data_IF_548869812239
#
_entry.id   IF_548869812239
#
_cell.length_a   1.000
_cell.length_b   1.000
_cell.length_c   1.000
_cell.angle_alpha   90.00
_cell.angle_beta   90.00
_cell.angle_gamma   90.00
#
_symmetry.space_group_name_H-M   'P 1'
#
loop_
_entity.id
_entity.type
_entity.pdbx_description
1 polymer ?
#
# COMPACT_ATOMS: atom_id res chain seq x y z
N UNK A 1 52.59 13.24 21.14
CA UNK A 1 53.42 13.54 22.44
C UNK A 1 52.84 13.07 23.78
N UNK A 2 53.45 12.17 24.77
CA UNK A 2 52.80 11.66 26.01
C UNK A 2 51.79 12.62 26.74
N UNK A 3 51.77 13.67 27.00
CA UNK A 3 50.91 15.01 26.99
C UNK A 3 49.61 15.04 26.28
N UNK A 4 49.79 15.01 24.61
CA UNK A 4 48.50 14.93 23.64
C UNK A 4 47.56 13.77 24.20
N UNK A 5 48.27 12.57 24.51
CA UNK A 5 47.32 11.17 24.65
C UNK A 5 46.35 11.27 25.83
N UNK A 6 47.32 11.86 27.38
CA UNK A 6 46.52 12.44 28.15
C UNK A 6 45.51 13.20 28.18
N UNK A 7 45.62 14.36 27.16
CA UNK A 7 44.82 15.38 26.99
C UNK A 7 43.41 14.72 26.43
N UNK A 8 44.04 13.90 25.51
CA UNK A 8 42.81 13.56 24.73
C UNK A 8 42.02 12.07 25.44
N UNK A 9 42.83 11.34 26.13
CA UNK A 9 41.92 10.07 27.57
C UNK A 9 41.65 11.10 27.94
N UNK A 10 41.73 12.07 28.97
CA UNK A 10 40.80 13.08 29.90
C UNK A 10 39.54 13.79 29.43
N UNK A 11 39.52 14.01 27.90
CA UNK A 11 38.22 15.28 27.12
C UNK A 11 37.83 14.33 26.45
N UNK A 12 37.99 12.81 25.55
CA UNK A 12 37.07 12.49 24.77
C UNK A 12 35.94 11.91 25.07
N UNK A 13 35.80 11.37 26.21
CA UNK A 13 34.33 11.29 26.25
C UNK A 13 33.20 12.54 26.51
N UNK A 14 33.39 13.33 27.08
CA UNK A 14 33.30 14.77 26.62
C UNK A 14 32.97 15.30 25.51
N UNK A 15 34.13 15.48 24.61
CA UNK A 15 34.07 15.79 22.95
C UNK A 15 33.19 15.43 22.32
N UNK A 16 32.83 13.45 22.66
CA UNK A 16 31.94 13.09 21.86
C UNK A 16 30.38 12.75 22.34
N UNK A 17 30.40 13.28 23.54
CA UNK A 17 29.01 13.70 24.46
C UNK A 17 27.52 14.06 23.10
N UNK A 18 27.82 15.13 22.42
CA UNK A 18 26.58 15.38 21.24
C UNK A 18 26.82 14.55 20.06
N UNK A 19 28.27 13.70 19.58
CA UNK A 19 27.63 12.93 18.87
C UNK A 19 26.73 11.38 18.93
N UNK A 20 27.07 10.67 20.62
CA UNK A 20 26.66 10.08 21.36
C UNK A 20 24.81 10.63 21.16
N UNK A 21 24.58 11.76 21.60
CA UNK A 21 23.20 12.30 21.59
C UNK A 21 22.74 12.56 20.18
N UNK A 22 23.47 12.97 19.22
CA UNK A 22 23.04 13.06 17.90
C UNK A 22 22.65 11.14 17.33
N UNK A 23 23.31 10.07 17.85
CA UNK A 23 23.61 8.68 17.88
C UNK A 23 21.54 8.26 18.33
N UNK A 24 21.87 8.70 19.55
CA UNK A 24 20.60 8.27 20.17
C UNK A 24 19.42 8.93 19.38
N UNK A 25 19.34 10.41 19.14
CA UNK A 25 18.02 11.08 18.95
C UNK A 25 18.02 9.75 17.34
N UNK A 26 18.73 9.90 16.50
CA UNK A 26 18.65 9.27 14.93
C UNK A 26 17.99 7.77 15.26
N UNK A 27 18.09 7.08 16.42
CA UNK A 27 17.61 5.74 16.91
C UNK A 27 16.13 5.90 16.98
N UNK A 28 16.14 6.85 17.93
CA UNK A 28 14.75 6.98 18.34
C UNK A 28 13.79 7.81 17.19
N UNK A 29 14.45 8.72 16.23
CA UNK A 29 13.47 8.97 14.99
C UNK A 29 13.12 7.49 14.08
N UNK A 30 14.32 6.49 13.81
CA UNK A 30 13.84 5.19 13.47
C UNK A 30 12.83 4.69 13.95
N UNK A 31 12.79 4.49 15.34
CA UNK A 31 12.08 3.37 16.39
C UNK A 31 10.44 4.13 16.48
N UNK A 32 10.56 5.72 16.05
CA UNK A 32 8.88 6.82 16.07
C UNK A 32 8.59 5.68 14.20
N UNK A 33 9.58 6.22 13.47
CA UNK A 33 9.37 5.36 11.87
C UNK A 33 8.51 4.62 12.22
N UNK A 34 9.14 2.93 13.00
CA UNK A 34 8.86 2.07 13.00
C UNK A 34 7.36 1.82 13.31
N UNK A 35 7.40 2.69 14.24
CA UNK A 35 5.64 2.50 15.36
C UNK A 35 4.90 3.02 14.12
N UNK A 36 5.31 4.17 14.04
CA UNK A 36 3.75 4.96 13.04
C UNK A 36 3.19 4.15 12.01
N UNK A 37 4.41 3.59 10.92
CA UNK A 37 4.13 2.48 10.40
C UNK A 37 3.10 1.49 10.84
N UNK A 38 3.57 0.68 11.23
CA UNK A 38 2.68 -0.39 12.11
C UNK A 38 1.60 0.31 12.86
N UNK A 39 1.59 1.21 13.07
CA UNK A 39 0.15 1.97 13.32
C UNK A 39 -0.85 2.19 12.10
N UNK A 40 -0.41 2.62 10.95
CA UNK A 40 -0.77 2.53 10.15
C UNK A 40 -1.18 1.58 8.90
N UNK A 41 -0.68 0.60 9.39
CA UNK A 41 -0.85 -0.84 8.47
C UNK A 41 -2.08 -1.57 9.36
N UNK A 42 -2.03 -1.18 10.61
CA UNK A 42 -2.90 -2.12 11.38
C UNK A 42 -4.12 -1.21 11.08
N UNK A 43 -4.28 -0.07 11.33
CA UNK A 43 -5.48 0.45 10.58
C UNK A 43 -5.92 0.50 9.35
N UNK A 44 -4.74 0.05 8.54
CA UNK A 44 -5.26 -0.24 6.74
C UNK A 44 -6.00 -1.22 6.99
N UNK A 45 -5.83 -2.50 7.51
CA UNK A 45 -6.14 -3.77 7.81
C UNK A 45 -7.42 -3.82 8.42
N UNK A 46 -7.61 -2.90 9.53
CA UNK A 46 -8.82 -3.08 10.21
C UNK A 46 -10.05 -2.32 9.47
N UNK A 47 -9.49 -1.22 8.79
CA UNK A 47 -10.62 0.03 8.02
C UNK A 47 -11.22 -0.62 6.58
N UNK A 48 -10.27 -1.38 6.35
CA UNK A 48 -10.39 -1.87 4.59
C UNK A 48 -10.23 -3.41 4.69
N UNK A 49 -9.54 -4.44 5.03
CA UNK A 49 -9.27 -5.99 4.24
C UNK A 49 -10.24 -6.55 5.63
N UNK A 50 -10.26 -6.15 7.12
CA UNK A 50 -11.10 -6.60 8.06
C UNK A 50 -12.83 -6.30 7.61
N UNK A 51 -12.74 -5.07 7.12
CA UNK A 51 -13.89 -4.92 6.74
C UNK A 51 -15.62 -5.18 6.64
N UNK A 52 -16.13 -5.80 7.56
CA UNK A 52 -16.90 -6.65 7.98
C UNK A 52 -18.31 -7.01 6.96
N UNK A 53 -18.75 -6.14 6.11
CA UNK A 53 -20.00 -6.11 5.50
C UNK A 53 -19.72 -6.27 4.17
N UNK A 54 -18.17 -5.68 3.55
CA UNK A 54 -17.65 -5.84 1.86
C UNK A 54 -16.25 -5.29 1.56
N UNK A 55 -15.81 -6.69 1.74
CA UNK A 55 -14.56 -6.37 1.22
C UNK A 55 -14.12 -6.24 -0.20
N UNK A 56 -14.10 -4.93 -1.37
CA UNK A 56 -14.31 -4.53 -2.52
C UNK A 56 -13.61 -4.94 -3.59
N UNK A 57 -12.39 -5.00 -3.15
CA UNK A 57 -11.43 -6.21 -3.74
C UNK A 57 -11.87 -7.61 -4.67
N UNK A 58 -12.69 -7.49 -3.46
CA UNK A 58 -13.08 -9.24 -3.95
C UNK A 58 -14.64 -9.38 -4.57
N UNK A 59 -15.26 -8.02 -4.53
CA UNK A 59 -16.58 -7.55 -4.92
C UNK A 59 -16.25 -7.71 -6.12
N UNK A 60 -15.10 -7.07 -6.75
CA UNK A 60 -14.80 -6.96 -8.02
C UNK A 60 -14.70 -8.01 -8.93
N UNK A 61 -13.75 -9.21 -7.78
CA UNK A 61 -13.18 -10.42 -8.65
C UNK A 61 -14.05 -11.20 -8.83
N UNK A 62 -15.73 -11.30 -8.26
CA UNK A 62 -16.46 -11.83 -8.25
C UNK A 62 -17.22 -11.12 -9.46
N UNK A 63 -17.73 -9.49 -9.86
CA UNK A 63 -18.30 -8.78 -10.79
C UNK A 63 -17.35 -9.40 -11.93
N UNK A 64 -15.80 -9.72 -11.98
CA UNK A 64 -15.28 -10.01 -13.18
C UNK A 64 -15.61 -11.70 -13.34
N UNK A 65 -15.68 -12.35 -12.31
CA UNK A 65 -16.26 -13.85 -12.26
C UNK A 65 -17.92 -13.54 -13.19
N UNK A 66 -18.36 -13.05 -12.82
CA UNK A 66 -19.88 -12.51 -13.41
C UNK A 66 -19.25 -12.84 -14.81
N UNK A 67 -18.53 -11.58 -15.31
CA UNK A 67 -17.92 -11.56 -16.74
C UNK A 67 -17.75 -12.62 -17.26
N UNK A 68 -17.21 -13.66 -17.12
CA UNK A 68 -16.77 -14.69 -17.37
C UNK A 68 -17.71 -15.97 -17.49
N UNK A 69 -18.95 -15.82 -16.65
CA UNK A 69 -19.84 -16.80 -16.83
C UNK A 69 -20.64 -16.40 -18.15
N UNK A 70 -20.51 -15.26 -19.01
CA UNK A 70 -21.21 -15.24 -20.35
C UNK A 70 -20.96 -16.50 -21.53
N UNK A 71 -22.06 -17.20 -21.84
CA UNK A 71 -21.39 -17.74 -22.38
C UNK A 71 -21.14 -17.31 -24.28
N UNK A 72 -19.84 -17.61 -24.49
CA UNK A 72 -20.13 -16.77 -26.03
C UNK A 72 -20.69 -17.79 -26.99
N UNK A 73 -22.19 -17.52 -27.56
CA UNK A 73 -22.93 -17.99 -28.20
C UNK A 73 -24.11 -17.57 -28.25
N UNK A 74 -24.64 -16.82 -26.69
CA UNK A 74 -26.64 -16.56 -27.09
C UNK A 74 -26.93 -15.12 -27.15
N UNK A 75 -25.54 -14.42 -27.98
CA UNK A 75 -25.73 -13.28 -28.46
C UNK A 75 -26.35 -13.34 -29.93
N UNK A 76 -26.87 -14.95 -30.47
CA UNK A 76 -26.52 -14.96 -31.85
C UNK A 76 -27.90 -14.92 -32.55
N UNK A 77 -29.06 -15.07 -31.72
CA UNK A 77 -30.49 -14.47 -32.19
C UNK A 77 -30.77 -13.29 -32.41
N UNK A 78 -30.13 -12.23 -32.67
CA UNK A 78 -30.49 -10.99 -32.97
C UNK A 78 -29.80 -10.04 -33.86
N UNK A 79 -29.59 -10.14 -34.77
CA UNK A 79 -28.66 -8.76 -36.11
C UNK A 79 -27.40 -8.99 -36.30
N UNK A 80 -27.80 -9.83 -37.71
CA UNK A 80 -25.93 -9.96 -38.76
C UNK A 80 -25.87 -8.44 -38.99
N UNK A 81 -24.51 -8.52 -38.87
CA UNK A 81 -23.68 -7.81 -39.60
C UNK A 81 -22.15 -7.53 -39.60
N UNK A 82 -21.44 -8.18 -40.64
CA UNK A 82 -19.52 -8.21 -40.37
C UNK A 82 -19.19 -7.13 -40.28
N UNK A 83 -18.58 -7.09 -39.23
CA UNK A 83 -17.49 -5.82 -38.76
C UNK A 83 -16.58 -6.40 -37.94
N UNK A 84 -16.21 -7.68 -37.30
CA UNK A 84 -16.25 -7.61 -36.09
C UNK A 84 -14.49 -8.19 -36.12
N UNK A 85 -14.00 -8.16 -36.76
CA UNK A 85 -12.40 -8.54 -37.28
C UNK A 85 -11.37 -7.32 -36.64
N UNK A 86 -11.81 -6.25 -36.24
CA UNK A 86 -10.67 -4.90 -35.69
C UNK A 86 -10.97 -4.58 -34.39
N UNK A 87 -12.41 -4.91 -34.23
CA UNK A 87 -12.66 -4.38 -32.49
C UNK A 87 -12.23 -4.49 -31.45
N UNK A 88 -11.33 -5.92 -31.44
CA UNK A 88 -10.64 -5.95 -30.46
C UNK A 88 -9.10 -5.37 -29.85
N UNK A 89 -8.66 -4.77 -31.03
CA UNK A 89 -7.27 -4.04 -30.50
C UNK A 89 -7.27 -2.49 -30.12
N UNK A 90 -8.55 -1.93 -30.47
CA UNK A 90 -8.96 -0.93 -29.98
C UNK A 90 -9.85 -0.60 -28.49
N UNK A 91 -10.39 -1.61 -28.51
CA UNK A 91 -10.90 -2.20 -26.65
C UNK A 91 -9.59 -1.89 -25.72
N UNK A 92 -8.54 -2.77 -26.34
CA UNK A 92 -7.45 -3.07 -24.99
C UNK A 92 -6.72 -1.62 -24.85
N UNK A 93 -6.14 -0.87 -25.80
CA UNK A 93 -6.16 0.60 -25.39
C UNK A 93 -6.97 1.51 -24.91
N UNK A 94 -8.29 1.44 -24.74
CA UNK A 94 -9.26 2.25 -23.71
C UNK A 94 -9.35 1.51 -22.67
N UNK A 95 -9.03 -0.08 -22.24
CA UNK A 95 -9.13 -0.52 -20.61
C UNK A 95 -8.38 -0.05 -19.74
N UNK A 96 -6.75 0.18 -20.64
CA UNK A 96 -5.79 1.19 -19.95
C UNK A 96 -6.20 2.35 -19.44
N UNK A 97 -6.88 3.12 -20.42
CA UNK A 97 -7.70 4.86 -19.78
C UNK A 97 -8.49 3.86 -18.74
N UNK A 98 -9.36 3.05 -18.56
CA UNK A 98 -10.68 2.64 -17.82
C UNK A 98 -10.32 2.04 -16.19
N UNK A 99 -8.86 1.72 -15.89
CA UNK A 99 -8.12 1.12 -14.87
C UNK A 99 -7.50 2.46 -14.10
N UNK A 100 -6.98 3.06 -15.15
CA UNK A 100 -6.52 4.96 -14.25
C UNK A 100 -7.97 5.37 -13.47
N UNK A 101 -9.12 5.40 -14.76
CA UNK A 101 -9.94 5.82 -13.83
C UNK A 101 -10.95 5.86 -12.76
N UNK A 102 -11.08 4.00 -13.02
CA UNK A 102 -11.00 3.58 -11.50
C UNK A 102 -10.08 3.58 -10.12
N UNK A 103 -8.92 3.57 -10.49
CA UNK A 103 -8.09 4.02 -9.62
C UNK A 103 -7.98 5.27 -8.80
N UNK A 104 -8.21 6.07 -9.67
CA UNK A 104 -8.73 7.54 -9.10
C UNK A 104 -9.92 7.39 -8.37
N UNK A 105 -11.00 6.53 -8.64
CA UNK A 105 -12.24 6.33 -7.63
C UNK A 105 -12.61 5.20 -6.59
N UNK A 106 -10.89 4.62 -6.67
CA UNK A 106 -11.26 3.71 -5.50
C UNK A 106 -11.18 4.11 -3.88
N UNK A 107 -11.57 3.56 -3.21
CA UNK A 107 -11.95 3.86 -1.77
C UNK A 107 -10.67 3.59 -1.24
N UNK A 108 -10.43 3.05 -1.15
CA UNK A 108 -8.81 2.03 -0.93
C UNK A 108 -7.77 3.16 -1.21
N UNK A 109 -7.48 3.55 -2.18
CA UNK A 109 -6.62 4.73 -2.91
C UNK A 109 -6.78 5.90 -2.13
N UNK A 110 -7.55 6.39 -1.44
CA UNK A 110 -8.57 7.69 -0.94
C UNK A 110 -8.05 7.03 0.67
N UNK A 111 -8.51 5.99 1.08
CA UNK A 111 -7.87 5.57 2.80
C UNK A 111 -6.63 5.46 2.79
N UNK A 112 -5.68 5.07 2.18
CA UNK A 112 -4.55 4.67 2.46
C UNK A 112 -3.75 5.77 1.92
N UNK A 113 -4.16 6.83 1.25
CA UNK A 113 -3.76 8.70 1.12
C UNK A 113 -4.14 9.32 2.56
N UNK A 114 -5.37 9.23 3.05
CA UNK A 114 -5.46 9.29 4.34
C UNK A 114 -4.64 8.81 5.55
N UNK A 115 -4.53 7.62 5.48
CA UNK A 115 -3.67 6.95 6.75
C UNK A 115 -2.26 7.45 6.61
N UNK A 116 -1.70 7.48 5.46
CA UNK A 116 -0.09 7.89 5.38
C UNK A 116 -0.60 9.78 5.57
N UNK A 117 -1.51 10.20 5.07
CA UNK A 117 -1.52 11.90 6.15
C UNK A 117 -1.12 11.78 7.22
N UNK A 118 -2.17 11.26 7.92
CA UNK A 118 -2.42 10.60 9.57
C UNK A 118 -1.36 10.54 10.04
N UNK A 119 -0.50 9.47 9.30
CA UNK A 119 0.78 9.58 9.34
C UNK A 119 2.02 9.95 9.81
N UNK A 120 2.13 10.91 9.05
CA UNK A 120 2.82 12.27 8.42
C UNK A 120 2.52 13.45 9.77
N UNK A 121 1.46 13.27 10.00
CA UNK A 121 0.47 14.49 10.89
C UNK A 121 1.44 14.24 12.40
N UNK A 122 1.31 12.58 13.17
CA UNK A 122 1.49 12.12 13.83
C UNK A 122 3.23 12.70 14.24
N UNK A 123 3.88 12.25 13.24
CA UNK A 123 4.92 12.25 13.36
C UNK A 123 6.42 13.83 13.21
N UNK A 124 4.81 14.36 12.37
CA UNK A 124 5.33 15.75 12.72
C UNK A 124 5.23 16.71 14.19
N UNK A 125 4.00 16.29 14.90
CA UNK A 125 3.83 16.37 16.22
C UNK A 125 4.84 15.45 17.22
N UNK A 126 4.98 14.32 16.92
CA UNK A 126 6.28 13.99 18.36
C UNK A 126 7.43 14.43 17.78
N UNK A 127 7.95 14.65 16.87
CA UNK A 127 8.75 15.79 16.38
C UNK A 127 8.96 17.09 17.08
N UNK A 128 7.81 17.79 17.15
CA UNK A 128 7.77 18.78 17.80
C UNK A 128 7.73 18.84 19.49
N UNK A 129 7.33 17.80 20.04
CA UNK A 129 6.81 17.27 21.61
C UNK A 129 8.59 16.89 21.99
N UNK A 130 9.22 16.77 20.75
CA UNK A 130 10.88 16.13 21.18
C UNK A 130 11.56 17.30 20.92
N UNK A 131 11.10 18.22 20.20
CA UNK A 131 12.05 19.38 19.91
C UNK A 131 11.30 20.25 21.25
N UNK A 132 10.34 20.69 21.97
CA UNK A 132 10.20 21.41 22.75
C UNK A 132 10.80 20.69 24.27
N UNK A 133 10.97 19.07 24.84
CA UNK A 133 11.92 18.55 25.95
C UNK A 133 12.92 18.62 25.40
N UNK A 134 13.77 18.67 24.50
CA UNK A 134 14.70 19.37 24.34
C UNK A 134 15.21 20.03 23.17
N UNK A 135 15.05 20.98 24.22
CA UNK A 135 15.52 22.17 23.32
C UNK A 135 16.98 22.71 22.96
N UNK A 136 18.12 21.99 23.99
CA UNK A 136 19.27 22.24 23.31
C UNK A 136 19.66 21.12 22.17
N UNK A 137 18.88 20.25 21.76
CA UNK A 137 19.40 19.52 20.39
C UNK A 137 18.72 20.20 19.80
N UNK A 138 19.65 20.86 18.91
CA UNK A 138 18.85 21.84 17.44
C UNK A 138 18.57 20.90 16.48
N UNK A 139 19.06 18.76 16.02
CA UNK A 139 18.64 18.49 15.39
C UNK A 139 17.27 17.83 15.55
N UNK A 140 16.40 17.84 16.39
CA UNK A 140 15.05 17.86 16.16
C UNK A 140 14.27 18.76 15.82
N UNK A 141 14.75 20.15 15.94
CA UNK A 141 14.26 21.19 15.01
C UNK A 141 14.71 21.38 13.40
N UNK A 142 15.62 21.26 13.32
CA UNK A 142 15.95 20.95 11.83
C UNK A 142 15.14 19.88 11.19
N UNK A 143 15.08 18.57 12.00
CA UNK A 143 14.13 17.85 11.24
C UNK A 143 13.08 17.48 11.34
N UNK A 144 12.07 18.48 12.21
CA UNK A 144 10.82 18.94 12.13
C UNK A 144 10.84 20.16 10.50
N UNK A 145 11.70 21.08 10.64
CA UNK A 145 11.72 21.93 9.72
C UNK A 145 11.83 21.10 8.17
N UNK A 146 12.80 20.04 8.11
CA UNK A 146 12.85 19.32 6.98
C UNK A 146 11.75 18.55 6.45
N UNK A 147 11.32 17.64 7.48
CA UNK A 147 9.85 16.82 7.74
C UNK A 147 8.68 17.60 6.99
N UNK A 148 8.40 18.97 7.37
CA UNK A 148 7.23 20.34 6.92
C UNK A 148 7.60 20.48 5.36
N UNK A 149 8.81 20.44 5.64
CA UNK A 149 9.00 21.40 3.92
C UNK A 149 8.77 20.20 3.17
N UNK A 150 9.03 18.66 3.23
CA UNK A 150 9.12 17.80 2.18
C UNK A 150 7.80 16.79 2.37
N UNK A 151 6.68 17.18 3.62
CA UNK A 151 5.44 16.60 3.35
C UNK A 151 4.53 16.24 2.58
N UNK A 152 4.70 17.65 1.54
CA UNK A 152 3.57 17.46 -0.04
C UNK A 152 4.03 16.46 -0.86
N UNK A 153 5.62 16.89 -0.82
CA UNK A 153 6.36 16.06 -1.65
C UNK A 153 6.05 14.33 -1.30
N UNK A 154 6.36 13.96 -0.27
CA UNK A 154 6.11 12.79 0.26
C UNK A 154 4.45 12.29 0.03
N UNK A 155 3.74 13.07 0.40
CA UNK A 155 2.35 12.40 -0.12
C UNK A 155 1.83 12.22 -1.31
N UNK A 156 2.95 13.16 -2.50
CA UNK A 156 2.27 13.41 -3.58
C UNK A 156 2.21 12.04 -4.62
N UNK A 157 4.17 11.44 -3.93
CA UNK A 157 5.12 10.14 -3.95
C UNK A 157 4.05 9.26 -3.66
N UNK A 158 3.94 9.63 -2.70
CA UNK A 158 2.80 8.18 -1.95
C UNK A 158 1.55 7.67 -2.62
N UNK A 159 0.86 9.03 -3.02
CA UNK A 159 -0.17 9.04 -4.30
C UNK A 159 -0.14 8.51 -5.59
N UNK A 160 1.19 8.78 -5.72
CA UNK A 160 1.55 8.05 -6.98
C UNK A 160 1.87 6.95 -6.89
N UNK A 161 2.47 6.71 -6.34
CA UNK A 161 2.89 4.59 -5.28
C UNK A 161 1.71 3.61 -5.47
N UNK A 162 1.01 4.54 -4.63
CA UNK A 162 -0.44 3.99 -4.34
C UNK A 162 -1.67 3.38 -5.37
N UNK A 163 -1.70 4.77 -6.44
CA UNK A 163 -2.09 4.61 -7.51
C UNK A 163 -1.49 3.25 -8.88
N UNK A 164 -0.63 3.37 -9.05
CA UNK A 164 -0.08 2.42 -9.45
C UNK A 164 0.11 0.69 -9.04
N UNK A 165 0.20 1.05 -7.35
CA UNK A 165 -0.15 0.02 -7.17
C UNK A 165 -1.65 -0.66 -7.22
N UNK A 166 -2.30 -0.12 -7.17
CA UNK A 166 -4.30 -0.49 -7.45
C UNK A 166 -4.05 -0.79 -8.77
N UNK A 167 -3.60 -0.52 -9.63
CA UNK A 167 -3.72 -0.64 -11.11
C UNK A 167 -3.09 -2.05 -11.37
N UNK A 168 -1.97 -2.30 -10.94
CA UNK A 168 -1.24 -3.62 -10.71
C UNK A 168 -1.84 -4.92 -10.22
N UNK A 169 -2.11 -4.56 -9.05
CA UNK A 169 -3.30 -5.49 -8.47
C UNK A 169 -4.53 -5.82 -8.69
N UNK A 170 -5.12 -5.63 -10.14
CA UNK A 170 -5.92 -6.32 -10.79
C UNK A 170 -5.63 -6.95 -11.66
N UNK A 171 -4.79 -6.92 -11.74
CA UNK A 171 -4.16 -8.07 -12.43
C UNK A 171 -4.50 -9.80 -11.42
N UNK A 172 -4.39 -9.49 -9.86
CA UNK A 172 -4.70 -10.36 -9.07
C UNK A 172 -6.00 -10.54 -8.72
N UNK A 173 -6.97 -10.05 -9.04
CA UNK A 173 -8.21 -9.78 -9.11
C UNK A 173 -8.92 -10.69 -10.22
N UNK A 174 -8.33 -10.22 -11.57
CA UNK A 174 -8.90 -10.82 -12.72
C UNK A 174 -8.47 -12.21 -12.19
N UNK A 175 -6.98 -12.52 -12.09
CA UNK A 175 -6.44 -14.13 -11.70
C UNK A 175 -7.21 -14.55 -10.73
N UNK A 176 -7.55 -13.68 -9.80
CA UNK A 176 -8.80 -14.40 -8.60
C UNK A 176 -9.75 -14.96 -9.31
N UNK A 177 -10.81 -14.42 -10.07
CA UNK A 177 -12.10 -14.35 -10.69
C UNK A 177 -11.84 -15.70 -11.78
N UNK A 178 -10.43 -15.88 -12.58
CA UNK A 178 -10.51 -16.77 -13.22
C UNK A 178 -10.38 -18.43 -12.00
N UNK A 179 -9.27 -18.19 -11.49
CA UNK A 179 -9.56 -19.21 -9.96
C UNK A 179 -10.87 -19.76 -9.58
N UNK A 180 -11.67 -18.96 -9.58
CA UNK A 180 -13.19 -19.00 -9.06
C UNK A 180 -13.81 -20.14 -10.47
N UNK A 181 -14.06 -19.42 -11.33
CA UNK A 181 -14.56 -19.82 -12.23
C UNK A 181 -14.01 -21.46 -12.93
N UNK A 182 -12.69 -21.53 -13.02
CA UNK A 182 -12.05 -22.94 -13.25
C UNK A 182 -12.27 -23.78 -12.32
N UNK A 183 -12.42 -23.62 -11.01
CA UNK A 183 -13.18 -24.53 -9.66
C UNK A 183 -14.60 -24.31 -10.01
N UNK A 184 -15.42 -23.75 -10.70
CA UNK A 184 -17.07 -23.71 -11.38
C UNK A 184 -17.42 -24.41 -11.75
N UNK A 185 -16.20 -24.60 -12.77
CA UNK A 185 -16.51 -25.92 -14.56
C UNK A 185 -16.28 -27.11 -14.09
N UNK A 186 -15.70 -27.37 -12.43
CA UNK A 186 -15.33 -28.62 -11.79
C UNK A 186 -17.06 -29.01 -11.28
N UNK A 187 -18.18 -28.46 -11.47
CA UNK A 187 -19.18 -28.74 -11.05
C UNK A 187 -19.90 -27.89 -11.42
N UNK A 188 -19.85 -28.80 -12.70
CA UNK A 188 -21.35 -28.10 -14.09
C UNK A 188 -22.64 -27.76 -12.71
N UNK A 189 -23.04 -28.46 -12.14
CA UNK A 189 -24.89 -28.12 -11.76
C UNK A 189 -24.77 -27.05 -10.95
N UNK A 190 -23.62 -25.92 -10.14
CA UNK A 190 -23.17 -25.01 -10.20
C UNK A 190 -22.81 -23.61 -11.05
N UNK A 191 -22.33 -24.16 -11.65
CA UNK A 191 -22.32 -23.17 -12.77
C UNK A 191 -23.16 -23.04 -13.88
N UNK A 192 -23.97 -23.69 -13.98
CA UNK A 192 -25.51 -23.94 -14.61
C UNK A 192 -26.59 -22.72 -13.90
N UNK A 193 -26.73 -23.16 -12.86
CA UNK A 193 -27.76 -22.26 -11.89
C UNK A 193 -26.76 -21.00 -11.90
N UNK A 194 -25.54 -20.52 -11.47
CA UNK A 194 -25.46 -19.30 -11.43
C UNK A 194 -25.24 -18.33 -13.09
N UNK A 195 -25.00 -19.39 -14.09
CA UNK A 195 -25.44 -18.80 -15.29
C UNK A 195 -26.96 -18.40 -15.64
N UNK A 196 -28.40 -19.51 -15.11
CA UNK A 196 -29.39 -19.13 -15.24
C UNK A 196 -30.02 -18.14 -14.56
N UNK A 197 -29.35 -17.99 -13.24
CA UNK A 197 -29.94 -16.78 -12.43
C UNK A 197 -28.71 -15.31 -12.89
N UNK A 198 -28.07 -15.08 -13.71
CA UNK A 198 -27.68 -14.10 -14.30
C UNK A 198 -28.28 -13.82 -15.48
N UNK A 199 -28.90 -14.90 -16.38
CA UNK A 199 -29.49 -14.18 -17.54
C UNK A 199 -31.35 -14.06 -17.19
N UNK A 200 -31.28 -14.15 -16.01
CA UNK A 200 -32.69 -13.45 -15.36
C UNK A 200 -32.42 -12.29 -14.17
N UNK A 201 -31.33 -11.95 -14.50
CA UNK A 201 -30.89 -10.62 -14.01
C UNK A 201 -30.58 -9.57 -14.63
N UNK A 202 -29.85 -9.87 -16.06
CA UNK A 202 -29.56 -9.16 -17.04
C UNK A 202 -31.21 -8.96 -17.43
N UNK A 203 -32.31 -9.70 -17.69
CA UNK A 203 -33.16 -9.73 -18.42
C UNK A 203 -33.77 -8.53 -17.51
N UNK A 204 -33.69 -9.26 -16.43
CA UNK A 204 -34.76 -8.03 -15.59
C UNK A 204 -34.71 -6.34 -15.47
N UNK A 205 -33.11 -6.64 -15.72
CA UNK A 205 -32.36 -5.30 -15.74
C UNK A 205 -32.91 -4.05 -16.88
N UNK A 206 -32.80 -5.07 -18.11
CA UNK A 206 -33.49 -4.68 -19.33
C UNK A 206 -34.69 -3.94 -19.20
N UNK A 207 -35.77 -5.16 -18.35
CA UNK A 207 -37.25 -4.88 -18.54
C UNK A 207 -37.47 -3.29 -17.30
N UNK A 208 -36.63 -3.32 -16.77
CA UNK A 208 -36.61 -1.89 -15.59
C UNK A 208 -36.71 -0.98 -16.20
N UNK A 209 -34.92 -1.18 -17.27
CA UNK A 209 -34.43 -0.26 -18.57
C UNK A 209 -35.73 0.86 -18.73
N UNK A 210 -36.37 -0.45 -19.64
CA UNK A 210 -37.76 -0.02 -20.21
C UNK A 210 -38.65 0.51 -19.59
N UNK A 211 -38.77 0.15 -18.73
CA UNK A 211 -39.97 0.63 -17.82
C UNK A 211 -39.72 1.99 -16.83
N UNK A 212 -38.23 2.32 -16.33
CA UNK A 212 -38.18 3.16 -16.65
C UNK A 212 -37.41 4.41 -16.78
N UNK A 213 -37.41 4.67 -18.29
CA UNK A 213 -37.26 5.88 -18.96
C UNK A 213 -35.69 6.13 -18.67
N UNK A 214 -34.64 5.33 -19.07
CA UNK A 214 -33.80 5.55 -19.54
C UNK A 214 -32.38 5.91 -18.50
N UNK A 215 -32.46 5.86 -17.02
CA UNK A 215 -31.92 6.57 -16.26
C UNK A 215 -30.61 5.77 -15.93
N UNK A 216 -29.44 6.14 -15.99
CA UNK A 216 -28.24 5.71 -15.80
C UNK A 216 -28.12 4.04 -14.85
N UNK A 217 -27.77 2.88 -15.71
CA UNK A 217 -27.86 1.80 -15.68
C UNK A 217 -26.47 0.81 -14.70
N UNK A 218 -26.01 2.16 -14.13
CA UNK A 218 -24.05 1.30 -13.82
C UNK A 218 -24.16 1.09 -12.64
N UNK A 219 -24.64 0.94 -11.26
CA UNK A 219 -24.90 1.28 -10.00
C UNK A 219 -26.13 0.15 -8.86
N UNK A 220 -27.22 0.18 -9.83
CA UNK A 220 -28.43 -0.22 -9.10
C UNK A 220 -28.50 -1.76 -9.84
N UNK A 221 -27.73 -2.65 -10.80
CA UNK A 221 -28.34 -3.98 -11.01
C UNK A 221 -27.10 -4.65 -10.74
N UNK A 222 -25.46 -4.53 -10.54
CA UNK A 222 -24.91 -5.60 -9.87
C UNK A 222 -25.27 -5.79 -8.38
N UNK A 223 -25.93 -5.31 -7.57
CA UNK A 223 -26.17 -5.73 -6.40
C UNK A 223 -26.72 -6.66 -5.98
N UNK A 224 -28.23 -6.65 -6.23
CA UNK A 224 -29.03 -8.07 -6.48
C UNK A 224 -27.84 -9.42 -7.22
N UNK A 225 -27.77 -9.32 -7.79
CA UNK A 225 -26.72 -10.41 -8.52
C UNK A 225 -25.60 -10.95 -7.95
N UNK A 226 -25.30 -9.98 -7.12
CA UNK A 226 -23.87 -10.00 -6.53
C UNK A 226 -24.38 -10.91 -5.23
N UNK A 227 -25.14 -10.28 -4.32
CA UNK A 227 -25.97 -11.26 -3.21
C UNK A 227 -26.15 -12.72 -3.58
N UNK A 228 -27.09 -13.06 -4.42
CA UNK A 228 -27.33 -14.35 -4.85
C UNK A 228 -25.93 -15.17 -5.93
N UNK A 229 -25.11 -14.52 -6.19
CA UNK A 229 -23.96 -15.23 -6.79
C UNK A 229 -23.01 -15.78 -4.92
N UNK A 230 -22.90 -14.43 -4.21
CA UNK A 230 -22.66 -14.96 -3.20
C UNK A 230 -23.32 -15.91 -2.16
N UNK A 231 -24.27 -16.01 -2.10
CA UNK A 231 -25.91 -16.83 -1.33
C UNK A 231 -25.64 -18.54 -2.09
N UNK A 232 -25.41 -18.75 -3.32
CA UNK A 232 -25.46 -19.63 -3.81
C UNK A 232 -24.06 -20.42 -4.05
N UNK A 233 -22.89 -19.66 -4.35
CA UNK A 233 -21.31 -19.82 -4.01
C UNK A 233 -21.48 -20.26 -2.33
N UNK A 234 -21.60 -19.82 -1.67
CA UNK A 234 -21.27 -20.05 0.19
C UNK A 234 -22.47 -21.31 0.44
N UNK A 235 -23.59 -21.95 -0.45
CA UNK A 235 -24.12 -22.74 0.12
C UNK A 235 -23.62 -23.74 -0.94
N UNK A 236 -22.89 -24.02 -1.82
CA UNK A 236 -22.37 -24.90 -2.23
C UNK A 236 -21.06 -25.41 -1.78
N UNK A 237 -20.68 -26.49 -2.40
CA UNK A 237 -19.22 -27.17 -2.18
C UNK A 237 -17.89 -26.03 -2.35
N UNK A 238 -18.16 -25.09 -2.87
CA UNK A 238 -17.16 -23.96 -3.55
C UNK A 238 -17.17 -23.32 -2.30
N UNK A 239 -18.02 -22.68 -1.18
CA UNK A 239 -18.16 -21.83 -0.35
C UNK A 239 -16.44 -21.68 -0.11
N UNK A 240 -16.44 -22.80 0.73
CA UNK A 240 -14.89 -23.04 1.45
C UNK A 240 -13.60 -22.58 0.80
N UNK A 241 -14.00 -23.01 -0.77
CA UNK A 241 -12.86 -22.66 -1.49
C UNK A 241 -12.72 -20.88 -1.53
N UNK A 242 -13.90 -20.42 -2.02
CA UNK A 242 -14.08 -18.76 -2.19
C UNK A 242 -13.25 -18.62 -0.90
N UNK A 243 -13.94 -18.46 0.45
CA UNK A 243 -13.25 -18.02 1.43
C UNK A 243 -11.48 -18.19 1.31
N UNK A 244 -11.03 -19.46 1.01
CA UNK A 244 -9.60 -19.49 0.84
C UNK A 244 -9.22 -18.33 -0.20
N UNK A 245 -9.55 -18.25 -1.37
CA UNK A 245 -9.15 -16.72 -2.48
C UNK A 245 -9.36 -15.80 -1.98
N UNK A 246 -10.48 -14.99 -1.13
CA UNK A 246 -10.67 -14.04 -0.47
C UNK A 246 -9.50 -13.67 0.87
N UNK A 247 -9.30 -14.93 1.35
CA UNK A 247 -8.01 -14.97 2.27
C UNK A 247 -6.69 -14.41 1.51
N UNK A 248 -6.16 -15.79 0.43
CA UNK A 248 -5.18 -14.88 -0.23
C UNK A 248 -5.18 -13.92 -0.73
N UNK A 249 -6.67 -13.37 -1.76
CA UNK A 249 -6.11 -12.26 -1.67
C UNK A 249 -5.68 -11.05 -0.98
N UNK A 250 -6.40 -11.18 0.40
CA UNK A 250 -6.51 -10.11 1.50
C UNK A 250 -5.09 -9.85 2.01
N UNK A 251 -4.58 -10.79 2.07
CA UNK A 251 -3.19 -11.44 2.48
C UNK A 251 -1.64 -11.06 1.54
N UNK A 252 -2.28 -11.06 0.23
CA UNK A 252 -1.30 -10.65 -1.00
C UNK A 252 -1.73 -9.35 -1.43
N UNK A 253 -2.89 -8.05 -0.59
CA UNK A 253 -2.91 -7.07 -1.35
C UNK A 253 -2.01 -6.54 0.15
N UNK A 254 -2.49 -7.02 1.63
CA UNK A 254 -1.72 -6.75 2.93
C UNK A 254 -0.11 -6.79 2.56
N UNK A 255 0.37 -7.59 2.31
CA UNK A 255 2.03 -8.05 1.79
C UNK A 255 2.21 -6.87 0.77
N UNK A 256 1.47 -6.52 0.02
CA UNK A 256 2.03 -6.04 -1.06
C UNK A 256 2.06 -4.45 -1.12
N UNK A 257 0.92 -3.90 -0.43
CA UNK A 257 1.10 -2.31 0.51
C UNK A 257 1.81 -2.10 1.83
N UNK A 258 2.20 -3.64 2.70
CA UNK A 258 3.23 -2.69 3.53
C UNK A 258 4.63 -2.57 2.74
N UNK A 259 4.98 -3.79 1.99
CA UNK A 259 6.29 -3.54 1.10
C UNK A 259 6.28 -2.21 0.45
N UNK A 260 5.73 -2.14 -0.44
CA UNK A 260 5.64 -1.16 -1.35
C UNK A 260 5.06 0.50 -1.21
N UNK A 261 4.12 0.40 -0.21
CA UNK A 261 3.69 1.71 0.10
C UNK A 261 4.17 1.81 1.46
N UNK A 262 4.57 1.40 2.62
CA UNK A 262 4.77 1.97 3.54
C UNK A 262 6.04 1.26 3.94
N UNK A 263 6.88 0.41 3.65
CA UNK A 263 8.05 0.44 3.32
C UNK A 263 9.30 0.60 2.08
N UNK A 264 9.07 0.99 1.44
CA UNK A 264 9.50 0.79 0.08
C UNK A 264 9.60 2.35 -0.38
N UNK A 265 8.34 2.53 -0.34
CA UNK A 265 7.93 4.33 -0.62
C UNK A 265 8.24 5.50 0.63
N UNK A 266 7.50 5.04 1.97
CA UNK A 266 7.03 6.02 2.57
C UNK A 266 8.23 5.98 4.35
N UNK A 267 8.86 4.35 4.74
CA UNK A 267 9.85 4.13 5.42
C UNK A 267 11.40 4.28 4.83
N UNK A 268 11.52 4.11 3.58
CA UNK A 268 12.88 4.94 3.14
C UNK A 268 12.90 6.43 2.85
N UNK A 269 12.17 6.70 2.22
CA UNK A 269 12.22 8.62 2.36
C UNK A 269 11.87 8.89 3.99
N UNK A 270 11.35 8.44 4.41
CA UNK A 270 11.61 9.30 6.20
C UNK A 270 13.09 8.75 7.03
N UNK A 271 13.30 7.19 6.72
CA UNK A 271 14.98 7.09 7.02
C UNK A 271 16.12 7.90 6.29
N UNK A 272 15.90 8.25 5.20
CA UNK A 272 16.86 9.25 4.39
C UNK A 272 16.50 10.85 4.72
N UNK A 273 15.28 11.45 5.71
CA UNK A 273 14.97 13.07 5.79
C UNK A 273 16.55 13.29 6.55
N UNK A 274 17.54 12.74 7.66
CA UNK A 274 18.07 13.46 8.67
C UNK A 274 19.34 13.54 7.43
N UNK A 275 19.26 13.23 6.41
CA UNK A 275 20.35 13.14 5.10
C UNK A 275 20.23 14.28 4.59
N UNK A 276 19.24 15.22 4.79
CA UNK A 276 19.00 16.88 4.17
C UNK A 276 19.12 17.62 5.56
N UNK A 277 19.61 17.51 6.76
CA UNK A 277 19.87 18.19 7.51
C UNK A 277 21.18 19.33 7.22
N UNK A 278 21.00 20.13 7.05
CA UNK A 278 22.46 20.94 7.36
C UNK A 278 23.41 20.90 8.08
N UNK A 279 24.45 20.39 7.25
CA UNK A 279 26.00 20.29 8.07
C UNK A 279 26.88 21.10 8.85
N UNK A 280 26.24 22.26 8.52
CA UNK A 280 26.86 23.15 9.34
C UNK A 280 26.73 23.83 10.99
N UNK A 281 25.76 22.16 11.67
CA UNK A 281 25.19 22.55 12.89
C UNK A 281 25.71 21.07 12.94
N UNK A 282 25.74 19.69 12.61
CA UNK A 282 25.17 18.45 12.83
C UNK A 282 26.99 17.80 12.67
N UNK A 283 26.91 16.72 13.40
CA UNK A 283 28.81 16.12 13.54
C UNK A 283 28.51 15.37 12.28
N UNK A 284 27.79 14.49 11.65
CA UNK A 284 27.68 13.48 10.77
C UNK A 284 28.63 12.07 10.83
N UNK A 285 28.97 12.04 12.16
CA UNK A 285 29.88 11.44 12.27
C UNK A 285 29.09 9.99 12.51
N UNK A 286 29.20 8.74 11.75
CA UNK A 286 28.92 7.37 11.34
C UNK A 286 29.57 6.75 12.93
N UNK A 287 28.35 5.62 13.49
CA UNK A 287 28.82 4.87 14.40
C UNK A 287 29.98 3.67 14.16
N UNK A 288 29.92 3.67 12.88
CA UNK A 288 31.27 3.15 12.29
C UNK A 288 32.55 3.70 12.70
N UNK A 289 32.40 5.15 11.73
CA UNK A 289 33.48 5.95 12.02
C UNK A 289 33.54 6.39 13.53
N UNK A 290 32.89 6.60 14.72
CA UNK A 290 33.69 6.69 15.80
C UNK A 290 33.84 5.29 16.06
N UNK A 291 33.60 4.27 15.59
CA UNK A 291 34.27 2.65 16.55
C UNK A 291 36.00 2.93 16.05
N UNK A 292 35.90 3.13 14.63
CA UNK A 292 37.20 2.82 13.97
C UNK A 292 38.35 4.23 15.12
N UNK A 293 37.68 5.30 14.74
CA UNK A 293 38.43 6.17 15.68
C UNK A 293 38.90 5.83 17.18
N UNK A 294 37.44 5.35 17.67
CA UNK A 294 37.92 4.63 19.12
C UNK A 294 38.89 3.62 19.25
N UNK A 295 39.01 2.67 18.10
CA UNK A 295 40.16 1.29 17.84
C UNK A 295 41.47 1.78 17.53
N UNK A 296 41.50 3.19 16.83
CA UNK A 296 42.54 3.32 16.84
C UNK A 296 43.50 4.32 17.95
N UNK A 297 42.62 4.82 18.42
CA UNK A 297 42.63 5.85 20.14
C UNK A 297 43.13 4.52 21.00
N UNK A 298 42.51 3.09 21.34
CA UNK A 298 43.26 1.90 21.39
C UNK A 298 44.20 1.40 21.23
N UNK A 299 44.63 1.24 20.07
CA UNK A 299 45.80 0.77 19.47
C UNK A 299 47.02 1.16 19.47
N UNK A 300 46.60 2.64 19.21
CA UNK A 300 47.94 3.44 19.32
C UNK A 300 48.34 3.68 21.26
N UNK A 301 47.64 2.95 22.32
CA UNK A 301 48.17 2.66 23.22
C UNK A 301 48.90 1.04 23.73
N UNK A 302 49.32 0.46 22.64
CA UNK A 302 49.84 -0.82 22.45
C UNK A 302 50.70 -0.92 21.44
N UNK A 303 50.88 0.09 20.51
CA UNK A 303 51.78 -0.10 19.57
C UNK A 303 52.58 1.22 19.29
N UNK A 304 53.45 1.37 20.21
CA UNK A 304 54.85 2.53 20.21
C UNK A 304 56.09 1.46 19.68
N UNK A 305 56.25 0.98 18.51
CA UNK A 305 57.27 0.74 17.57
C UNK A 305 57.08 1.90 16.62
N UNK A 306 57.54 3.03 17.06
CA UNK A 306 58.20 3.71 15.95
C UNK A 306 58.89 3.39 14.79
N UNK A 307 58.96 3.26 13.51
CA UNK A 307 60.05 3.98 12.76
C UNK A 307 60.15 5.37 12.44
#
# INVERSE_FOLDING_TARGET
SRFEQELLQKHWAGWLEPVFAEHQALQHWQDMIEQTLEQALASYQRDFLDHPHHYETFQYALAELLNLLEIPGMAGVLAGTRKILTWPVRQMMKLGRKRLHLANSSHEVALLKQIAEHALIQLGDRLLDESEQNRQNHWWQQLSSVLRSQKPALLKEFDRVAKTYHIDFQQDVESAAHRLYEQLQKQPFALNSLRATRVTADAAAIALALNTGGVGLHDLIIAPAMFTVTSLLAESAIGSYMGKVERELKQQQFDTVKRTLFVDCLGIALTQLPSSISSDRYFNISPEQLQAAEAQLKDKRHGLRLL
#
